data_IF_067239266985
#
_entry.id   IF_067239266985
#
_cell.length_a   1.000
_cell.length_b   1.000
_cell.length_c   1.000
_cell.angle_alpha   90.00
_cell.angle_beta   90.00
_cell.angle_gamma   90.00
#
_symmetry.space_group_name_H-M   'P 1'
#
loop_
_entity.id
_entity.type
_entity.pdbx_description
1 polymer ?
#
# COMPACT_ATOMS: atom_id res chain seq x y z
N UNK A 1 41.17 6.20 0.45
CA UNK A 1 40.41 4.64 0.11
C UNK A 1 40.42 4.14 1.57
N UNK A 2 38.97 4.08 2.46
CA UNK A 2 38.35 3.65 3.15
C UNK A 2 38.98 2.08 3.39
N UNK A 3 39.04 1.88 4.32
CA UNK A 3 39.65 0.34 4.82
C UNK A 3 38.24 -0.48 4.49
N UNK A 4 37.89 -0.90 3.31
CA UNK A 4 36.25 -1.88 3.43
C UNK A 4 36.57 -2.99 4.12
N UNK A 5 36.16 -3.05 4.80
CA UNK A 5 36.01 -4.49 5.66
C UNK A 5 36.38 -5.85 5.21
N UNK A 6 37.17 -6.26 5.29
CA UNK A 6 37.87 -7.51 4.65
C UNK A 6 36.93 -8.75 4.40
N UNK A 7 35.54 -9.08 5.20
CA UNK A 7 34.45 -9.79 5.44
C UNK A 7 33.62 -9.45 4.45
N UNK A 8 33.58 -8.55 3.82
CA UNK A 8 32.69 -7.42 2.98
C UNK A 8 33.12 -7.89 1.72
N UNK A 9 34.28 -7.85 1.18
CA UNK A 9 34.83 -8.45 -0.02
C UNK A 9 35.07 -9.58 0.17
N UNK A 10 35.28 -10.41 0.80
CA UNK A 10 34.96 -11.93 1.06
C UNK A 10 33.59 -12.31 0.24
N UNK A 11 32.73 -11.25 1.24
CA UNK A 11 31.76 -11.84 0.69
C UNK A 11 30.85 -11.16 -0.41
N UNK A 12 31.03 -10.22 -1.10
CA UNK A 12 31.17 -9.95 -2.38
C UNK A 12 31.52 -11.01 -3.94
N UNK A 13 32.93 -11.47 -3.35
CA UNK A 13 33.89 -12.17 -4.10
C UNK A 13 33.01 -13.74 -4.06
N UNK A 14 32.30 -14.09 -2.95
CA UNK A 14 31.80 -15.33 -3.28
C UNK A 14 30.08 -15.26 -3.85
N UNK A 15 29.50 -14.06 -3.57
CA UNK A 15 28.00 -13.84 -4.52
C UNK A 15 28.50 -13.81 -5.96
N UNK A 16 29.76 -13.25 -6.35
CA UNK A 16 29.89 -13.23 -8.05
C UNK A 16 30.24 -14.53 -8.57
N UNK A 17 30.69 -15.56 -7.84
CA UNK A 17 31.10 -17.14 -8.46
C UNK A 17 29.19 -17.60 -8.60
N UNK A 18 28.01 -16.64 -8.18
CA UNK A 18 27.06 -17.37 -8.69
C UNK A 18 26.63 -16.77 -10.19
N UNK A 19 26.60 -18.30 -10.91
CA UNK A 19 26.06 -18.00 -12.23
C UNK A 19 25.14 -16.71 -12.49
N UNK A 20 25.27 -15.57 -13.44
CA UNK A 20 24.82 -14.76 -13.73
C UNK A 20 23.17 -15.13 -14.48
N UNK A 21 23.16 -15.88 -14.82
CA UNK A 21 21.83 -16.71 -15.45
C UNK A 21 20.69 -17.40 -14.54
N UNK A 22 21.51 -17.35 -12.77
CA UNK A 22 20.45 -17.73 -11.85
C UNK A 22 20.12 -16.13 -11.49
N UNK A 23 20.57 -14.86 -11.60
CA UNK A 23 19.94 -13.51 -10.94
C UNK A 23 20.23 -13.77 -9.74
N UNK A 24 21.56 -14.54 -9.07
CA UNK A 24 21.80 -13.84 -7.70
C UNK A 24 21.73 -12.39 -7.02
N UNK A 25 21.78 -12.38 -6.12
CA UNK A 25 21.64 -10.88 -5.61
C UNK A 25 23.19 -10.57 -5.46
N UNK A 26 23.74 -8.94 -5.54
CA UNK A 26 25.30 -8.58 -5.50
C UNK A 26 25.47 -7.99 -4.19
N UNK A 27 26.60 -7.76 -3.37
CA UNK A 27 26.27 -7.47 -2.28
C UNK A 27 25.37 -6.41 -1.52
N UNK A 28 25.22 -5.71 -2.51
CA UNK A 28 24.33 -4.16 -2.49
C UNK A 28 22.58 -4.50 -1.94
N UNK A 29 22.48 -4.98 -2.93
CA UNK A 29 20.97 -6.15 -3.10
C UNK A 29 20.81 -6.82 -1.92
N UNK A 30 21.99 -7.69 -0.76
CA UNK A 30 22.02 -8.54 -0.20
C UNK A 30 21.43 -7.92 1.33
N UNK A 31 22.28 -6.64 1.18
CA UNK A 31 22.69 -6.00 2.48
C UNK A 31 20.96 -5.54 2.40
N UNK A 32 20.39 -4.85 1.55
CA UNK A 32 19.13 -4.64 1.54
C UNK A 32 17.89 -5.48 2.09
N UNK A 33 18.04 -6.58 1.46
CA UNK A 33 17.44 -7.70 1.54
C UNK A 33 17.45 -8.00 3.13
N UNK A 34 18.94 -7.91 3.67
CA UNK A 34 19.23 -8.79 4.92
C UNK A 34 18.43 -7.56 5.99
N UNK A 35 18.48 -6.27 5.55
CA UNK A 35 17.65 -4.92 5.89
C UNK A 35 16.29 -5.24 6.14
N UNK A 36 15.61 -5.71 5.18
CA UNK A 36 14.24 -5.88 5.11
C UNK A 36 13.93 -7.23 5.97
N UNK A 37 14.97 -7.91 5.86
CA UNK A 37 14.44 -9.19 7.04
C UNK A 37 14.57 -8.79 8.50
N UNK A 38 15.42 -8.02 9.14
CA UNK A 38 15.74 -7.79 10.56
C UNK A 38 14.53 -6.37 10.50
N UNK A 39 14.22 -5.82 10.03
CA UNK A 39 13.25 -4.72 10.40
C UNK A 39 11.88 -5.17 10.14
N UNK A 40 11.78 -6.81 9.51
CA UNK A 40 10.96 -6.85 9.43
C UNK A 40 9.84 -7.34 10.86
N UNK A 41 8.79 -7.36 11.01
CA UNK A 41 8.11 -7.89 12.21
C UNK A 41 8.21 -9.36 12.82
N UNK A 42 7.64 -9.96 12.12
CA UNK A 42 7.46 -11.52 11.76
C UNK A 42 8.75 -12.34 11.23
N UNK A 43 9.53 -13.02 12.46
CA UNK A 43 10.53 -13.39 12.17
C UNK A 43 10.55 -14.34 10.72
N UNK A 44 11.34 -14.56 9.35
CA UNK A 44 11.59 -15.30 8.46
C UNK A 44 12.84 -16.23 8.92
N UNK A 45 12.11 -17.56 8.45
CA UNK A 45 13.04 -18.69 8.81
C UNK A 45 14.13 -18.74 7.61
N UNK A 46 15.47 -19.30 8.06
CA UNK A 46 17.04 -19.42 7.07
C UNK A 46 16.44 -19.99 5.51
N UNK A 47 15.42 -21.25 5.74
CA UNK A 47 15.11 -22.31 4.76
C UNK A 47 14.30 -21.25 3.90
N UNK A 48 13.23 -20.26 4.50
CA UNK A 48 12.60 -19.44 3.35
C UNK A 48 13.52 -18.22 2.57
N UNK A 49 14.12 -17.41 3.11
CA UNK A 49 14.95 -16.56 2.63
C UNK A 49 15.97 -16.77 2.02
N UNK A 50 16.59 -17.92 1.98
CA UNK A 50 18.68 -18.45 1.83
C UNK A 50 17.90 -18.58 0.23
N UNK A 51 16.90 -19.35 -0.11
CA UNK A 51 17.07 -19.43 -1.82
C UNK A 51 16.87 -18.14 -2.26
N UNK A 52 15.99 -17.22 -1.60
CA UNK A 52 16.16 -16.01 -2.65
C UNK A 52 17.63 -15.28 -2.86
N UNK A 53 18.50 -15.40 -1.94
CA UNK A 53 19.81 -14.58 -2.32
C UNK A 53 20.30 -15.26 -3.56
N UNK A 54 20.03 -16.62 -4.29
CA UNK A 54 20.51 -16.86 -5.00
C UNK A 54 19.90 -17.63 -6.06
N UNK A 55 18.76 -16.46 -6.14
CA UNK A 55 17.58 -16.20 -7.13
C UNK A 55 16.87 -17.79 -8.16
N UNK A 56 16.40 -18.29 -9.00
CA UNK A 56 16.15 -18.97 -9.56
C UNK A 56 16.29 -20.74 -8.47
N UNK A 57 15.80 -21.43 -8.19
CA UNK A 57 15.60 -22.96 -7.64
C UNK A 57 15.77 -23.58 -8.54
N UNK A 58 16.21 -23.82 -9.54
CA UNK A 58 16.84 -24.84 -10.32
C UNK A 58 18.32 -25.41 -10.20
N UNK A 59 18.41 -26.69 -9.62
CA UNK A 59 19.74 -27.56 -9.54
C UNK A 59 20.53 -27.02 -8.01
N UNK A 60 20.01 -26.43 -7.16
CA UNK A 60 20.07 -26.10 -6.03
C UNK A 60 21.34 -27.44 -5.27
N UNK A 61 20.16 -28.49 -4.97
CA UNK A 61 20.45 -29.81 -3.96
C UNK A 61 21.64 -30.02 -4.25
N UNK A 62 22.39 -29.94 -5.28
CA UNK A 62 23.54 -30.89 -6.16
C UNK A 62 25.07 -29.64 -6.30
N UNK A 63 24.75 -28.34 -6.16
CA UNK A 63 25.89 -27.50 -6.31
C UNK A 63 26.87 -27.66 -5.40
N UNK A 64 27.81 -28.39 -5.63
CA UNK A 64 29.17 -28.60 -5.20
C UNK A 64 30.16 -26.62 -4.84
N UNK A 65 30.26 -26.50 -3.99
CA UNK A 65 30.85 -25.15 -3.44
C UNK A 65 30.27 -24.12 -3.04
N UNK A 66 28.98 -24.42 -2.60
CA UNK A 66 27.62 -23.23 -1.99
C UNK A 66 27.54 -23.19 -0.39
N UNK A 67 28.53 -23.89 -0.01
CA UNK A 67 28.18 -23.86 1.38
C UNK A 67 29.17 -22.36 2.13
N UNK A 68 30.27 -21.95 1.60
CA UNK A 68 31.21 -20.91 2.02
C UNK A 68 30.41 -19.56 1.82
N UNK A 69 29.49 -19.43 0.31
CA UNK A 69 28.57 -18.43 -0.11
C UNK A 69 27.45 -18.66 0.93
N UNK A 70 27.09 -19.83 1.26
CA UNK A 70 25.94 -19.29 2.81
C UNK A 70 26.40 -18.95 3.89
N UNK A 71 27.41 -19.55 4.35
CA UNK A 71 27.91 -19.30 5.50
C UNK A 71 28.31 -17.66 5.66
N UNK A 72 28.87 -17.21 4.82
CA UNK A 72 29.41 -15.77 4.31
C UNK A 72 27.73 -14.96 4.48
N UNK A 73 26.54 -15.26 4.16
CA UNK A 73 25.80 -14.61 3.95
C UNK A 73 25.00 -14.87 4.97
N UNK A 74 24.98 -15.87 5.90
CA UNK A 74 24.47 -15.76 7.55
C UNK A 74 25.24 -15.26 8.26
N UNK A 75 26.44 -15.09 7.64
CA UNK A 75 27.70 -14.19 9.20
C UNK A 75 27.32 -12.56 8.74
N UNK A 76 26.77 -12.18 7.21
CA UNK A 76 26.48 -10.75 7.35
C UNK A 76 25.29 -10.62 7.62
N UNK A 77 24.74 -11.37 7.82
CA UNK A 77 22.94 -11.41 8.43
C UNK A 77 22.96 -10.85 9.96
N UNK A 78 23.98 -11.86 10.35
CA UNK A 78 23.96 -12.17 12.15
C UNK A 78 25.07 -10.21 12.54
N UNK A 79 25.96 -10.35 11.55
CA UNK A 79 26.52 -8.98 11.54
C UNK A 79 25.65 -7.45 11.62
N UNK A 80 24.77 -7.54 10.88
CA UNK A 80 23.78 -5.99 10.68
C UNK A 80 22.82 -6.74 11.99
N UNK A 81 21.74 -7.72 12.09
CA UNK A 81 21.11 -7.90 13.05
C UNK A 81 21.50 -7.69 14.49
N UNK A 82 23.02 -8.34 14.45
CA UNK A 82 23.49 -7.51 16.02
C UNK A 82 23.56 -6.57 16.00
N UNK A 83 24.42 -5.69 14.79
CA UNK A 83 24.18 -3.75 15.19
C UNK A 83 22.96 -3.12 15.03
N UNK A 84 22.16 -3.72 14.44
CA UNK A 84 20.84 -3.27 14.71
C UNK A 84 20.35 -3.23 16.12
N UNK A 85 20.62 -4.61 16.87
CA UNK A 85 20.11 -4.90 18.58
C UNK A 85 20.94 -3.80 19.50
N UNK A 86 22.27 -3.56 19.01
CA UNK A 86 23.09 -2.86 19.41
C UNK A 86 22.95 -1.69 19.74
N UNK A 87 23.06 -0.76 18.40
CA UNK A 87 23.42 0.96 18.14
C UNK A 87 22.67 0.80 16.46
N UNK A 88 21.07 0.90 16.68
CA UNK A 88 20.17 0.83 15.86
C UNK A 88 20.27 2.31 14.93
N UNK A 89 20.51 3.32 15.87
CA UNK A 89 21.11 4.47 14.90
C UNK A 89 22.38 5.09 14.34
N UNK A 90 22.99 3.71 14.50
CA UNK A 90 24.20 4.03 14.07
C UNK A 90 24.55 2.94 12.39
N UNK A 91 22.79 2.41 12.36
CA UNK A 91 22.44 1.46 10.92
C UNK A 91 23.08 2.58 9.90
N UNK A 92 24.18 2.10 8.74
CA UNK A 92 24.50 2.51 7.25
C UNK A 92 24.32 1.61 6.21
N UNK A 93 23.10 1.60 4.90
CA UNK A 93 23.44 0.64 4.15
C UNK A 93 24.48 0.61 3.41
N UNK A 94 24.32 -0.18 3.07
CA UNK A 94 25.58 -0.61 1.79
C UNK A 94 25.31 -0.62 0.26
N UNK A 95 25.74 0.95 0.13
CA UNK A 95 25.18 1.31 -1.37
C UNK A 95 26.23 1.04 -2.25
N UNK A 96 25.99 0.69 -3.69
CA UNK A 96 26.79 0.96 -4.46
C UNK A 96 27.29 1.95 -4.89
N UNK A 97 28.60 2.09 -5.57
CA UNK A 97 28.98 3.64 -6.00
C UNK A 97 29.50 3.34 -7.85
N UNK A 98 28.80 4.90 -8.55
CA UNK A 98 29.25 4.62 -10.02
C UNK A 98 30.84 5.07 -10.12
N UNK A 99 31.44 4.04 -10.99
CA UNK A 99 32.93 4.65 -10.90
C UNK A 99 33.73 5.52 -11.51
N UNK A 100 32.65 6.05 -12.19
CA UNK A 100 32.90 7.56 -13.10
C UNK A 100 32.53 8.83 -12.45
N UNK A 101 31.25 8.46 -11.95
CA UNK A 101 31.00 9.88 -11.16
C UNK A 101 31.48 9.78 -9.36
N UNK A 102 31.57 8.71 -9.43
CA UNK A 102 31.31 8.70 -7.83
C UNK A 102 30.21 8.44 -7.06
N UNK A 103 28.89 8.77 -7.89
CA UNK A 103 27.60 8.96 -7.20
C UNK A 103 26.99 7.47 -6.62
N UNK A 104 26.21 7.69 -5.73
CA UNK A 104 25.73 6.67 -4.69
C UNK A 104 24.52 6.16 -5.47
N UNK A 105 24.32 4.45 -5.84
CA UNK A 105 23.80 3.69 -6.30
C UNK A 105 22.79 2.94 -5.19
N UNK A 106 21.54 3.27 -5.19
CA UNK A 106 20.98 2.81 -4.22
C UNK A 106 19.63 1.83 -4.76
N UNK A 107 19.53 1.78 -5.76
CA UNK A 107 18.77 0.95 -6.68
C UNK A 107 18.47 -0.54 -5.90
N UNK A 108 19.80 -1.15 -6.30
CA UNK A 108 19.59 -2.33 -6.16
C UNK A 108 19.75 -2.67 -4.27
N UNK A 109 19.85 -2.10 -3.80
CA UNK A 109 19.65 -2.46 -2.06
C UNK A 109 18.25 -2.11 -1.93
N UNK A 110 17.63 -1.32 -2.46
CA UNK A 110 16.06 -1.04 -2.26
C UNK A 110 15.13 -2.30 -3.07
N UNK A 111 15.91 -2.95 -4.31
CA UNK A 111 14.85 -3.74 -4.53
C UNK A 111 15.70 -5.05 -3.53
N UNK A 112 16.38 -5.21 -3.23
CA UNK A 112 16.79 -6.21 -2.26
C UNK A 112 15.81 -5.78 -0.63
N UNK A 113 15.26 -5.06 -0.33
CA UNK A 113 14.69 -4.40 0.97
C UNK A 113 13.23 -5.32 0.27
N UNK A 114 12.62 -4.85 -1.09
CA UNK A 114 11.59 -4.65 -1.44
C UNK A 114 11.61 -6.84 -1.94
N UNK A 115 12.36 -7.65 -2.10
CA UNK A 115 12.67 -8.50 -2.12
C UNK A 115 12.09 -9.01 -0.55
N UNK A 116 12.69 -8.86 0.44
CA UNK A 116 12.35 -8.89 1.78
C UNK A 116 10.91 -9.00 2.17
N UNK A 117 10.38 -7.59 2.00
CA UNK A 117 9.15 -7.86 2.00
C UNK A 117 7.94 -8.38 1.39
N UNK A 118 8.37 -8.64 -0.08
CA UNK A 118 7.42 -10.01 -0.53
C UNK A 118 7.33 -11.29 -0.04
N UNK A 119 8.28 -11.34 0.98
CA UNK A 119 8.25 -12.68 1.36
C UNK A 119 6.99 -12.89 3.22
N UNK A 120 6.95 -11.64 3.43
CA UNK A 120 6.29 -11.21 4.43
C UNK A 120 4.79 -9.91 4.50
N UNK A 121 4.40 -10.54 3.07
CA UNK A 121 3.70 -9.07 2.81
C UNK A 121 2.90 -8.55 3.79
N UNK A 122 1.43 -9.73 4.37
CA UNK A 122 0.38 -9.82 5.19
C UNK A 122 0.91 -8.49 6.57
N UNK A 123 2.26 -8.78 6.71
CA UNK A 123 3.07 -8.01 8.14
C UNK A 123 3.47 -6.50 7.41
N UNK A 124 3.98 -6.45 6.48
CA UNK A 124 3.97 -4.94 6.54
C UNK A 124 3.04 -3.87 6.31
N UNK A 125 1.83 -4.75 5.83
CA UNK A 125 0.51 -4.08 5.19
C UNK A 125 0.06 -3.80 6.84
N UNK A 126 0.67 -4.14 8.29
CA UNK A 126 0.47 -3.97 9.26
C UNK A 126 1.16 -2.63 9.57
N UNK A 127 2.44 -2.51 9.07
CA UNK A 127 3.01 -1.42 9.52
C UNK A 127 2.27 -0.03 8.57
N UNK A 128 1.87 -0.18 7.31
CA UNK A 128 1.21 0.63 6.66
C UNK A 128 0.04 1.22 7.05
N UNK A 129 -0.74 0.62 8.19
CA UNK A 129 -2.04 0.55 9.03
C UNK A 129 -1.92 1.20 9.64
N UNK A 130 -0.89 1.50 10.85
CA UNK A 130 -0.50 1.47 12.32
C UNK A 130 -0.40 2.87 12.37
N UNK A 131 -0.84 3.43 13.64
CA UNK A 131 -1.44 4.62 14.50
C UNK A 131 -0.12 5.11 14.15
N UNK A 132 0.74 4.52 14.08
CA UNK A 132 2.43 5.28 13.91
C UNK A 132 2.41 5.44 12.81
N UNK A 133 2.61 7.02 12.96
CA UNK A 133 2.61 7.98 11.35
C UNK A 133 3.74 8.01 11.08
N UNK A 134 4.97 7.66 12.01
CA UNK A 134 6.29 7.86 11.67
C UNK A 134 6.97 6.27 10.85
N UNK A 135 6.44 5.67 11.43
CA UNK A 135 6.57 3.42 10.82
C UNK A 135 6.04 3.90 9.66
N UNK A 136 4.40 4.35 9.44
CA UNK A 136 3.46 3.93 8.38
C UNK A 136 4.18 5.36 7.16
N UNK A 137 4.46 6.91 7.55
CA UNK A 137 5.24 7.51 6.34
C UNK A 137 7.01 6.73 5.97
N UNK A 138 7.20 6.11 6.78
CA UNK A 138 8.87 5.72 6.62
C UNK A 138 8.27 4.00 5.50
N UNK A 139 7.44 3.61 5.61
CA UNK A 139 7.22 2.34 4.45
C UNK A 139 6.89 3.00 3.56
N UNK A 140 5.80 3.94 3.21
CA UNK A 140 5.46 4.56 2.40
C UNK A 140 6.77 5.28 1.34
N UNK A 141 7.41 5.78 1.97
CA UNK A 141 8.68 5.98 1.30
C UNK A 141 9.52 5.35 0.95
N UNK A 142 9.77 4.19 1.49
CA UNK A 142 10.10 2.75 1.10
C UNK A 142 9.80 2.08 -0.41
N UNK A 143 8.67 2.40 -0.13
CA UNK A 143 7.74 1.46 -1.55
C UNK A 143 7.83 2.95 -2.56
N UNK A 144 7.45 4.12 -2.47
CA UNK A 144 8.18 5.19 -3.65
C UNK A 144 9.41 5.01 -3.91
N UNK A 145 10.84 4.70 -3.14
CA UNK A 145 12.01 4.61 -3.87
C UNK A 145 11.89 2.98 -4.70
N UNK A 146 11.11 2.10 -4.19
CA UNK A 146 10.97 0.81 -4.48
C UNK A 146 10.91 1.18 -6.34
N UNK A 147 9.31 1.91 -6.47
CA UNK A 147 8.66 2.04 -7.85
C UNK A 147 9.47 2.88 -8.71
N UNK A 148 9.88 4.21 -7.94
CA UNK A 148 11.15 5.01 -8.74
C UNK A 148 12.44 4.06 -9.49
N UNK A 149 12.79 2.86 -8.79
CA UNK A 149 14.01 2.21 -8.84
C UNK A 149 13.52 1.27 -10.22
N UNK A 150 12.01 0.91 -10.05
CA UNK A 150 11.45 -0.13 -11.38
C UNK A 150 11.06 0.56 -12.96
N UNK A 151 10.98 1.95 -12.42
CA UNK A 151 10.31 3.15 -12.93
C UNK A 151 8.97 2.92 -13.78
N UNK A 152 8.37 2.66 -12.38
CA UNK A 152 6.82 2.83 -12.00
C UNK A 152 6.74 3.84 -11.14
N UNK A 153 7.19 4.84 -10.69
CA UNK A 153 6.87 6.10 -9.84
C UNK A 153 5.99 7.18 -10.90
N UNK A 154 5.43 7.43 -10.09
CA UNK A 154 4.09 8.73 -10.92
C UNK A 154 4.33 9.64 -10.91
N UNK A 155 5.79 10.42 -10.38
CA UNK A 155 6.66 11.87 -10.30
C UNK A 155 7.04 12.15 -11.68
N UNK A 156 6.66 13.28 -11.18
CA UNK A 156 7.45 14.26 -12.24
C UNK A 156 8.90 13.60 -12.68
N UNK A 157 10.10 14.15 -13.91
CA UNK A 157 10.90 13.74 -14.11
C UNK A 157 12.19 14.59 -13.23
N UNK A 158 11.34 15.91 -12.83
CA UNK A 158 12.40 16.81 -11.92
C UNK A 158 12.04 16.10 -10.17
N UNK A 159 11.00 15.39 -9.88
CA UNK A 159 10.33 14.86 -8.97
C UNK A 159 11.38 13.47 -9.01
N UNK A 160 11.74 12.79 -9.71
CA UNK A 160 12.76 11.74 -9.53
C UNK A 160 13.62 11.99 -9.73
N UNK A 161 14.49 12.91 -10.02
CA UNK A 161 15.45 13.44 -10.02
C UNK A 161 16.00 13.95 -8.65
N UNK A 162 15.25 14.51 -7.69
CA UNK A 162 14.98 15.12 -6.27
C UNK A 162 15.00 14.00 -5.60
N UNK A 163 13.71 12.62 -5.80
CA UNK A 163 14.02 11.98 -4.60
C UNK A 163 15.19 10.93 -4.97
N UNK A 164 16.08 10.49 -6.15
CA UNK A 164 17.23 10.11 -6.62
C UNK A 164 18.00 10.80 -6.05
N UNK A 165 18.65 11.93 -5.87
CA UNK A 165 19.37 12.70 -4.64
C UNK A 165 19.68 12.26 -3.53
N UNK A 166 18.20 12.36 -3.11
CA UNK A 166 17.76 12.09 -1.34
C UNK A 166 17.98 10.90 -0.91
N UNK A 167 17.57 9.89 -1.90
CA UNK A 167 17.51 8.27 -1.46
C UNK A 167 18.52 7.86 -0.58
N UNK A 168 19.96 8.15 -0.74
CA UNK A 168 21.07 7.69 0.25
C UNK A 168 20.90 8.60 1.54
N UNK A 169 20.52 9.72 2.29
CA UNK A 169 20.21 10.33 3.12
C UNK A 169 18.94 10.11 3.58
N UNK A 170 17.70 9.62 2.90
CA UNK A 170 16.53 9.05 3.40
C UNK A 170 16.67 7.31 3.99
N UNK A 171 17.33 6.41 3.20
CA UNK A 171 17.42 5.15 3.72
C UNK A 171 17.52 4.93 4.71
N UNK A 172 18.52 5.54 5.44
CA UNK A 172 19.20 5.04 7.02
C UNK A 172 17.91 5.74 7.65
N UNK A 173 16.94 6.67 8.03
CA UNK A 173 16.22 6.67 8.76
C UNK A 173 15.18 6.08 8.73
N UNK A 174 14.89 5.48 7.34
CA UNK A 174 13.30 4.82 7.06
C UNK A 174 13.50 3.44 7.65
N UNK A 175 14.95 2.91 7.76
CA UNK A 175 15.05 1.60 8.35
C UNK A 175 15.23 1.63 9.55
N UNK A 176 16.02 2.44 10.55
CA UNK A 176 15.14 3.25 11.95
C UNK A 176 14.25 2.93 12.34
N UNK A 177 13.49 3.74 11.59
CA UNK A 177 12.08 4.27 11.90
C UNK A 177 10.94 2.85 12.34
N UNK A 178 11.58 1.95 10.66
CA UNK A 178 10.99 0.67 10.84
C UNK A 178 11.50 -0.54 11.60
N UNK A 179 12.27 -0.43 12.03
CA UNK A 179 12.82 -1.05 13.27
C UNK A 179 12.75 -0.44 14.74
N UNK A 180 12.42 0.44 15.48
CA UNK A 180 12.10 1.00 16.43
C UNK A 180 10.40 0.97 16.21
N UNK A 181 9.61 0.91 15.31
CA UNK A 181 8.42 -0.21 14.91
C UNK A 181 8.31 -1.32 15.49
N UNK A 182 9.27 -1.96 14.88
CA UNK A 182 9.41 -3.43 14.92
C UNK A 182 9.66 -3.99 16.53
N UNK A 183 10.48 -3.14 16.92
CA UNK A 183 10.93 -2.82 18.77
C UNK A 183 9.33 -2.96 19.47
N UNK A 184 8.98 -1.95 19.24
CA UNK A 184 7.47 -1.88 20.04
C UNK A 184 6.80 -2.90 19.94
N UNK A 185 6.36 -3.33 18.58
CA UNK A 185 5.32 -4.43 18.59
C UNK A 185 5.96 -5.60 19.72
N UNK A 186 7.24 -6.24 19.35
CA UNK A 186 7.96 -7.02 20.39
C UNK A 186 7.42 -6.99 21.73
N UNK A 187 7.76 -5.92 22.07
CA UNK A 187 7.69 -5.41 23.51
C UNK A 187 6.05 -5.40 23.84
N UNK A 188 4.98 -5.00 23.33
CA UNK A 188 3.81 -4.95 23.23
C UNK A 188 3.00 -6.36 23.47
N UNK A 189 3.79 -7.21 22.44
CA UNK A 189 3.43 -8.44 22.40
C UNK A 189 4.08 -9.45 23.55
N UNK A 190 5.06 -9.38 24.60
CA UNK A 190 5.87 -9.73 25.45
C UNK A 190 4.80 -9.45 26.95
N UNK A 191 4.12 -7.85 26.87
CA UNK A 191 3.82 -7.52 27.97
C UNK A 191 2.23 -8.91 28.29
N UNK A 192 2.28 -9.72 29.69
CA UNK A 192 1.53 -10.53 29.93
C UNK A 192 0.07 -9.72 30.08
N UNK A 193 -1.20 -10.45 29.58
CA UNK A 193 -2.40 -10.04 29.58
C UNK A 193 -3.09 -9.18 30.83
N UNK A 194 -3.16 -7.87 30.78
CA UNK A 194 -3.86 -7.10 31.71
C UNK A 194 -5.24 -6.53 31.35
N UNK A 195 -6.58 -7.50 31.12
CA UNK A 195 -7.55 -7.16 31.51
C UNK A 195 -8.68 -7.99 30.84
N UNK A 196 -8.96 -9.10 31.90
CA UNK A 196 -10.28 -9.50 32.29
C UNK A 196 -10.76 -8.99 33.31
N UNK A 197 -11.97 -8.11 33.45
CA UNK A 197 -12.45 -7.84 34.37
C UNK A 197 -13.06 -6.19 34.25
N UNK A 198 -14.05 -5.93 33.39
CA UNK A 198 -15.49 -5.30 34.60
C UNK A 198 -16.54 -5.53 33.83
N UNK A 199 -17.47 -6.28 34.22
CA UNK A 199 -19.20 -6.23 34.42
C UNK A 199 -19.51 -4.89 34.42
N UNK A 200 -20.71 -4.53 33.95
CA UNK A 200 -21.74 -3.94 34.41
C UNK A 200 -21.82 -2.08 34.47
N UNK A 201 -22.65 -1.53 33.43
CA UNK A 201 -23.73 -1.23 33.95
C UNK A 201 -24.29 -0.54 32.25
N UNK A 202 -25.42 -1.04 32.06
CA UNK A 202 -26.29 -0.67 30.41
C UNK A 202 -26.44 0.66 31.15
N UNK A 203 -26.34 1.42 30.02
CA UNK A 203 -27.36 2.72 29.59
C UNK A 203 -27.90 2.66 28.44
N UNK A 204 -28.81 2.28 28.27
CA UNK A 204 -29.56 2.52 26.85
C UNK A 204 -29.56 4.42 26.40
N UNK A 205 -28.64 4.31 25.31
CA UNK A 205 -28.36 5.41 24.78
C UNK A 205 -29.84 6.08 24.17
N UNK A 206 -30.83 6.99 25.11
CA UNK A 206 -31.86 7.59 24.19
C UNK A 206 -31.55 7.70 22.79
N UNK A 207 -32.33 7.00 21.96
CA UNK A 207 -32.63 7.58 20.26
C UNK A 207 -33.22 8.75 20.62
N UNK A 208 -32.83 9.79 20.38
CA UNK A 208 -33.61 11.05 19.68
C UNK A 208 -34.34 10.89 18.76
N UNK A 209 -35.95 11.22 18.97
CA UNK A 209 -36.62 11.14 18.15
C UNK A 209 -36.53 11.30 16.62
N UNK A 210 -35.79 11.03 15.33
CA UNK A 210 -35.87 11.32 14.21
C UNK A 210 -37.39 11.79 14.17
N UNK A 211 -37.32 13.51 14.16
CA UNK A 211 -38.68 14.13 13.43
C UNK A 211 -38.85 13.39 12.30
N UNK A 212 -39.93 12.82 12.32
CA UNK A 212 -40.51 12.27 10.77
C UNK A 212 -41.39 14.00 10.11
N UNK A 213 -40.43 14.44 9.43
CA UNK A 213 -40.66 15.31 8.16
C UNK A 213 -41.48 14.47 7.38
N UNK A 214 -42.98 13.47 7.88
CA UNK A 214 -44.00 13.57 7.08
C UNK A 214 -44.18 15.01 6.39
N UNK A 215 -43.87 15.52 5.17
CA UNK A 215 -43.89 16.35 4.30
C UNK A 215 -43.86 15.89 3.00
N UNK A 216 -44.71 15.58 2.40
CA UNK A 216 -45.61 15.64 0.64
C UNK A 216 -44.30 15.28 -0.32
N UNK A 217 -44.57 14.10 -0.71
CA UNK A 217 -44.06 13.85 -2.21
C UNK A 217 -45.28 13.15 -3.10
N UNK A 218 -46.19 13.66 -3.50
CA UNK A 218 -47.17 13.33 -4.71
C UNK A 218 -46.58 14.21 -6.04
N UNK A 219 -45.89 12.98 -6.57
CA UNK A 219 -45.38 13.65 -7.99
C UNK A 219 -43.65 14.43 -8.06
N UNK A 220 -42.77 13.89 -7.38
CA UNK A 220 -41.29 13.98 -7.01
C UNK A 220 -40.69 13.17 -7.77
N UNK A 221 -40.18 13.46 -8.84
CA UNK A 221 -39.65 12.24 -10.20
C UNK A 221 -37.89 12.71 -9.57
N UNK A 222 -37.80 11.52 -8.37
CA UNK A 222 -35.99 12.21 -8.14
C UNK A 222 -35.54 12.60 -9.35
N UNK A 223 -34.80 13.37 -9.35
CA UNK A 223 -34.28 13.89 -10.50
C UNK A 223 -32.49 12.90 -10.20
N UNK A 224 -32.68 11.70 -11.23
CA UNK A 224 -31.50 10.94 -11.39
C UNK A 224 -29.83 11.76 -12.07
N UNK A 225 -30.55 12.34 -13.48
CA UNK A 225 -29.73 12.93 -13.82
C UNK A 225 -29.07 13.69 -12.75
N UNK A 226 -29.40 14.32 -12.00
CA UNK A 226 -28.78 15.42 -10.97
C UNK A 226 -27.83 15.01 -9.89
N UNK A 227 -28.49 13.14 -9.74
CA UNK A 227 -27.69 12.43 -8.65
C UNK A 227 -26.42 12.12 -9.21
N UNK A 228 -26.69 11.89 -10.64
CA UNK A 228 -25.77 11.23 -11.55
C UNK A 228 -24.49 12.50 -11.88
N UNK A 229 -25.13 13.89 -11.97
CA UNK A 229 -24.02 14.44 -12.26
C UNK A 229 -23.19 14.89 -11.16
N UNK A 230 -23.68 14.84 -9.86
CA UNK A 230 -22.87 15.13 -8.39
C UNK A 230 -21.96 13.90 -8.52
N UNK A 231 -22.36 12.29 -8.57
CA UNK A 231 -21.59 11.52 -8.24
C UNK A 231 -20.27 11.79 -9.87
N UNK A 232 -20.26 12.72 -10.67
CA UNK A 232 -19.34 12.58 -11.89
C UNK A 232 -18.75 13.88 -11.17
N UNK A 233 -19.24 14.93 -10.39
CA UNK A 233 -18.28 16.45 -9.91
C UNK A 233 -18.02 15.99 -8.96
N UNK A 234 -17.78 14.56 -8.16
CA UNK A 234 -17.46 14.24 -6.84
C UNK A 234 -16.15 13.45 -7.48
N UNK A 235 -16.66 12.35 -8.30
CA UNK A 235 -15.20 11.94 -9.10
C UNK A 235 -14.24 12.79 -9.67
N UNK A 236 -14.65 13.55 -10.35
CA UNK A 236 -13.70 15.05 -10.79
C UNK A 236 -13.03 15.43 -10.35
N UNK A 237 -13.33 16.06 -8.60
CA UNK A 237 -13.06 16.46 -7.46
C UNK A 237 -11.62 15.33 -6.91
N UNK A 238 -12.28 13.99 -7.16
CA UNK A 238 -11.61 12.77 -6.44
C UNK A 238 -10.39 12.71 -7.39
N UNK A 239 -10.25 12.68 -8.87
CA UNK A 239 -9.28 12.82 -9.48
C UNK A 239 -8.22 13.88 -9.31
N UNK A 240 -8.98 14.50 -8.96
CA UNK A 240 -8.12 16.07 -8.71
C UNK A 240 -7.53 16.11 -8.02
N UNK A 241 -7.76 15.46 -6.42
CA UNK A 241 -7.22 14.97 -5.40
C UNK A 241 -5.72 14.33 -5.41
N UNK A 242 -6.33 13.06 -6.25
CA UNK A 242 -5.82 12.00 -6.77
C UNK A 242 -4.56 12.02 -7.52
N UNK A 243 -4.58 13.03 -8.72
CA UNK A 243 -3.77 13.89 -9.62
C UNK A 243 -2.51 14.89 -8.91
N UNK A 244 -1.57 14.74 -9.64
CA UNK A 244 -0.51 15.84 -9.23
C UNK A 244 -1.15 17.37 -9.44
N UNK A 245 -0.17 18.06 -8.90
CA UNK A 245 -0.73 19.44 -8.57
C UNK A 245 0.33 20.11 -10.03
N UNK A 246 -0.21 21.14 -10.52
CA UNK A 246 0.09 22.13 -12.12
C UNK A 246 1.35 22.11 -11.51
N UNK A 247 2.22 22.20 -12.64
CA UNK A 247 3.80 22.79 -12.44
C UNK A 247 3.94 23.63 -12.23
N UNK A 248 3.79 24.85 -12.03
CA UNK A 248 3.39 25.86 -11.26
C UNK A 248 3.72 26.53 -9.86
N UNK A 249 2.66 25.64 -9.37
CA UNK A 249 2.54 26.25 -7.45
C UNK A 249 3.71 25.19 -7.18
N UNK A 250 4.79 25.76 -6.45
CA UNK A 250 5.81 25.92 -5.77
C UNK A 250 5.18 25.26 -4.55
N UNK A 251 5.54 24.49 -3.63
CA UNK A 251 4.99 23.47 -1.86
C UNK A 251 5.86 24.61 -1.36
N UNK A 252 4.88 25.71 -0.41
CA UNK A 252 5.11 26.21 0.66
C UNK A 252 6.03 25.76 1.67
N UNK A 253 7.30 24.83 1.69
CA UNK A 253 8.16 23.89 2.64
C UNK A 253 7.95 23.24 2.81
N UNK A 254 8.74 21.93 3.05
CA UNK A 254 9.46 20.85 3.54
C UNK A 254 8.14 20.51 4.14
N UNK A 255 7.94 18.74 4.43
CA UNK A 255 7.26 17.53 4.62
C UNK A 255 5.93 17.94 4.64
N UNK A 256 5.50 19.27 4.72
CA UNK A 256 3.52 19.10 4.56
C UNK A 256 2.97 19.00 3.08
N UNK A 257 4.75 18.90 1.99
CA UNK A 257 3.49 18.40 0.17
C UNK A 257 3.38 16.70 0.25
N UNK A 258 4.21 15.61 1.27
CA UNK A 258 3.87 14.59 0.92
C UNK A 258 2.70 13.96 1.45
N UNK A 259 2.94 13.99 2.76
CA UNK A 259 1.84 14.08 4.28
C UNK A 259 0.36 15.01 4.20
N UNK A 260 0.94 16.03 3.61
CA UNK A 260 -0.56 17.17 4.31
C UNK A 260 -1.62 16.78 3.64
N UNK A 261 -2.78 16.74 4.35
CA UNK A 261 -3.67 17.23 5.10
C UNK A 261 -5.00 16.98 4.69
N UNK A 262 -5.13 16.23 3.25
CA UNK A 262 -6.76 15.55 3.00
C UNK A 262 -6.99 14.90 1.55
N UNK A 263 -5.76 15.33 0.67
CA UNK A 263 -6.15 14.56 -0.61
C UNK A 263 -5.93 12.62 -0.49
N UNK A 264 -5.23 12.48 0.34
CA UNK A 264 -4.93 10.61 0.19
C UNK A 264 -6.38 9.84 1.17
N UNK A 265 -6.92 10.80 1.86
CA UNK A 265 -7.96 10.63 2.96
C UNK A 265 -9.47 10.91 1.95
N UNK A 266 -9.37 11.73 1.49
CA UNK A 266 -10.39 12.21 0.67
C UNK A 266 -10.70 11.81 -0.87
N UNK A 267 -9.86 11.51 -1.44
CA UNK A 267 -9.89 10.56 -2.62
C UNK A 267 -10.79 9.40 -3.01
N UNK A 268 -10.32 8.35 -1.61
CA UNK A 268 -10.93 7.31 -1.66
C UNK A 268 -12.80 7.60 -0.86
N UNK A 269 -12.59 8.23 -0.14
CA UNK A 269 -14.25 8.75 0.48
C UNK A 269 -14.92 9.25 -0.27
N UNK A 270 -14.40 9.98 -1.36
CA UNK A 270 -15.05 10.92 -2.24
C UNK A 270 -15.65 10.15 -3.85
N UNK A 271 -14.99 8.89 -3.54
CA UNK A 271 -14.76 7.72 -4.84
C UNK A 271 -15.91 7.04 -4.99
N UNK A 272 -15.93 6.79 -3.22
CA UNK A 272 -17.16 5.55 -2.33
C UNK A 272 -18.06 6.57 -2.67
N UNK A 273 -18.00 7.65 -2.48
CA UNK A 273 -19.60 8.64 -2.19
C UNK A 273 -20.30 8.37 -4.07
N UNK A 274 -19.67 9.19 -4.79
CA UNK A 274 -19.88 8.93 -6.30
C UNK A 274 -20.63 7.93 -6.30
N UNK A 275 -19.67 6.77 -6.09
CA UNK A 275 -20.31 5.42 -6.56
C UNK A 275 -21.97 5.15 -5.95
N UNK A 276 -21.79 5.23 -4.51
CA UNK A 276 -22.69 5.63 -3.05
C UNK A 276 -24.19 6.23 -4.35
N UNK A 277 -23.87 7.56 -4.56
CA UNK A 277 -24.86 8.13 -5.18
C UNK A 277 -24.73 7.78 -6.95
N UNK A 278 -24.46 7.29 -7.23
CA UNK A 278 -24.73 6.64 -8.61
C UNK A 278 -25.34 5.43 -8.62
N UNK A 279 -24.98 4.33 -7.41
CA UNK A 279 -26.28 2.97 -7.02
C UNK A 279 -27.27 3.67 -7.03
N UNK A 280 -27.72 4.26 -6.00
CA UNK A 280 -28.70 5.17 -5.64
C UNK A 280 -29.66 5.16 -6.71
N UNK A 281 -28.71 6.24 -7.22
CA UNK A 281 -29.64 7.08 -8.96
C UNK A 281 -30.45 5.68 -10.20
N UNK A 282 -29.21 4.58 -9.98
CA UNK A 282 -29.84 3.45 -10.95
C UNK A 282 -31.12 2.82 -10.02
N UNK A 283 -31.00 2.73 -8.69
CA UNK A 283 -31.63 2.07 -7.93
C UNK A 283 -33.36 3.12 -8.31
N UNK A 284 -33.29 4.62 -7.89
CA UNK A 284 -34.50 5.37 -8.08
C UNK A 284 -35.22 5.37 -9.67
N UNK A 285 -34.00 5.02 -10.45
CA UNK A 285 -34.86 5.03 -11.77
C UNK A 285 -35.38 3.59 -12.40
N UNK A 286 -34.83 2.49 -11.59
CA UNK A 286 -35.60 0.88 -12.21
C UNK A 286 -37.00 1.45 -10.75
N UNK A 287 -37.06 1.66 -9.48
CA UNK A 287 -38.07 1.35 -8.84
C UNK A 287 -39.05 2.82 -8.82
N UNK A 288 -38.58 3.73 -9.61
CA UNK A 288 -39.30 4.66 -9.84
C UNK A 288 -39.45 5.60 -8.12
N UNK A 289 -38.54 4.63 -6.85
CA UNK A 289 -38.68 5.08 -5.72
C UNK A 289 -37.86 5.89 -4.81
N UNK A 290 -37.87 5.98 -3.74
CA UNK A 290 -37.18 6.82 -3.19
C UNK A 290 -35.44 6.70 -2.79
N UNK A 291 -34.45 7.44 -3.02
CA UNK A 291 -33.48 7.00 -2.99
C UNK A 291 -32.76 6.09 -1.92
N UNK A 292 -32.60 4.57 -1.43
CA UNK A 292 -32.24 4.13 -0.75
C UNK A 292 -31.20 4.27 0.49
N UNK A 293 -31.67 4.64 1.61
CA UNK A 293 -30.51 4.68 3.24
C UNK A 293 -29.82 3.91 3.63
N UNK A 294 -28.67 3.33 2.90
CA UNK A 294 -27.33 2.70 3.04
C UNK A 294 -26.55 3.50 1.99
N UNK A 295 -25.27 2.77 3.14
CA UNK A 295 -23.74 3.41 2.62
C UNK A 295 -23.09 2.30 2.06
N UNK A 296 -23.52 0.64 2.19
CA UNK A 296 -22.62 -0.44 2.35
C UNK A 296 -23.59 -0.33 0.63
N UNK A 297 -21.95 -0.72 0.07
CA UNK A 297 -21.95 -0.67 -1.36
C UNK A 297 -22.40 -1.68 -2.25
N UNK A 298 -22.28 -2.48 -1.56
CA UNK A 298 -22.90 -4.46 -2.03
C UNK A 298 -24.42 -4.04 -1.82
N UNK A 299 -24.64 -4.14 -0.52
CA UNK A 299 -25.87 -4.25 -0.01
C UNK A 299 -26.48 -2.96 -1.74
N UNK A 300 -26.14 -1.61 -1.71
CA UNK A 300 -26.79 -1.16 -2.79
C UNK A 300 -26.62 -1.75 -4.17
N UNK A 301 -25.69 -2.52 -4.81
CA UNK A 301 -25.52 -3.01 -5.58
C UNK A 301 -26.66 -4.30 -5.85
N UNK A 302 -26.62 -4.94 -5.09
CA UNK A 302 -27.69 -6.43 -4.91
C UNK A 302 -29.22 -5.93 -4.75
N UNK A 303 -29.22 -4.73 -4.92
CA UNK A 303 -31.02 -3.77 -4.57
C UNK A 303 -30.88 -3.48 -6.12
N UNK A 304 -30.34 -3.75 -6.99
CA UNK A 304 -30.54 -3.31 -8.54
C UNK A 304 -31.08 -4.65 -9.06
N UNK A 305 -31.84 -4.41 -10.31
CA UNK A 305 -32.41 -5.35 -11.21
C UNK A 305 -31.00 -6.05 -11.32
N UNK A 306 -31.54 -7.61 -11.78
CA UNK A 306 -30.37 -8.86 -12.09
C UNK A 306 -29.67 -8.34 -13.49
N UNK A 307 -30.54 -7.31 -14.64
CA UNK A 307 -30.07 -6.68 -15.79
C UNK A 307 -29.16 -5.64 -15.42
N UNK A 308 -29.34 -4.94 -14.96
CA UNK A 308 -28.54 -3.59 -14.40
C UNK A 308 -27.32 -4.42 -13.66
N UNK A 309 -27.41 -5.30 -12.68
CA UNK A 309 -25.89 -5.70 -12.36
C UNK A 309 -25.35 -6.50 -13.27
N UNK A 310 -25.42 -7.02 -14.19
CA UNK A 310 -25.10 -7.81 -15.24
C UNK A 310 -24.41 -7.43 -16.28
N UNK A 311 -25.01 -5.43 -16.56
CA UNK A 311 -24.86 -4.26 -17.17
C UNK A 311 -23.01 -3.72 -16.97
N UNK A 312 -23.08 -3.68 -15.46
CA UNK A 312 -22.71 -2.95 -14.71
C UNK A 312 -20.90 -3.64 -14.56
N UNK A 313 -21.22 -5.27 -14.10
CA UNK A 313 -20.17 -6.21 -14.42
C UNK A 313 -19.93 -5.89 -15.44
N UNK A 314 -20.68 -5.99 -17.20
CA UNK A 314 -19.91 -6.14 -18.54
C UNK A 314 -19.13 -4.74 -18.46
N UNK A 315 -19.38 -3.77 -17.72
CA UNK A 315 -18.75 -2.45 -18.37
C UNK A 315 -17.57 -2.45 -17.54
N UNK A 316 -17.22 -3.04 -15.90
CA UNK A 316 -16.17 -2.96 -15.24
C UNK A 316 -15.02 -3.87 -16.14
N UNK A 317 -14.05 -3.01 -16.41
CA UNK A 317 -12.73 -3.36 -17.05
C UNK A 317 -11.83 -4.81 -16.87
N UNK A 318 -12.23 -6.09 -17.35
CA UNK A 318 -11.43 -7.44 -16.37
C UNK A 318 -10.01 -6.86 -17.01
N UNK A 319 -9.32 -5.95 -17.39
CA UNK A 319 -8.06 -5.91 -17.91
C UNK A 319 -7.71 -4.56 -17.40
N UNK A 320 -8.22 -3.94 -16.34
CA UNK A 320 -7.27 -2.99 -15.30
C UNK A 320 -6.23 -3.67 -14.87
N UNK A 321 -5.11 -3.37 -15.71
CA UNK A 321 -3.81 -3.46 -15.57
C UNK A 321 -2.84 -4.82 -15.15
N UNK A 322 -1.61 -4.96 -15.94
CA UNK A 322 -0.58 -5.48 -15.16
C UNK A 322 0.55 -4.59 -14.07
N UNK A 323 -0.50 -3.58 -14.12
CA UNK A 323 0.85 -2.23 -13.14
C UNK A 323 0.23 -2.02 -12.13
N UNK A 324 -0.62 -2.51 -11.65
CA UNK A 324 -0.84 -2.06 -9.90
C UNK A 324 0.38 -2.36 -9.40
N UNK A 325 0.79 -1.52 -8.50
CA UNK A 325 1.81 -2.02 -7.66
C UNK A 325 1.77 -3.31 -6.53
N UNK A 326 2.95 -4.12 -7.09
CA UNK A 326 2.76 -5.68 -6.69
C UNK A 326 3.05 -5.61 -5.08
N UNK A 327 3.09 -4.38 -4.41
CA UNK A 327 3.33 -4.56 -3.19
C UNK A 327 2.77 -5.13 -2.33
N UNK A 328 1.10 -4.56 -2.59
CA UNK A 328 -0.59 -4.78 -1.60
C UNK A 328 -0.99 -6.26 -2.08
N UNK A 329 -0.70 -7.04 -3.14
CA UNK A 329 -1.47 -7.48 -3.86
C UNK A 329 -2.35 -7.20 -5.19
N UNK A 330 -3.16 -8.18 -6.00
CA UNK A 330 -3.73 -7.82 -7.37
C UNK A 330 -4.65 -7.17 -7.16
N UNK A 331 -5.33 -6.10 -7.47
CA UNK A 331 -6.48 -5.48 -7.83
C UNK A 331 -7.75 -6.01 -7.92
N UNK A 332 -8.71 -6.09 -7.09
CA UNK A 332 -10.06 -6.74 -7.48
C UNK A 332 -10.41 -7.07 -8.64
N UNK A 333 -9.81 -8.30 -9.68
CA UNK A 333 -10.16 -8.87 -10.89
C UNK A 333 -11.29 -8.74 -11.46
N UNK A 334 -12.33 -7.93 -10.56
CA UNK A 334 -14.33 -7.90 -10.83
C UNK A 334 -14.87 -6.98 -9.91
N UNK A 335 -15.43 -6.53 -10.88
CA UNK A 335 -16.50 -5.36 -9.58
C UNK A 335 -17.30 -5.61 -8.18
N UNK A 336 -17.88 -6.62 -8.31
CA UNK A 336 -17.83 -7.28 -7.15
C UNK A 336 -17.65 -7.30 -5.79
N UNK A 337 -15.69 -7.78 -6.56
CA UNK A 337 -14.31 -7.85 -5.30
C UNK A 337 -14.12 -6.60 -5.11
N UNK A 338 -14.51 -5.60 -6.11
CA UNK A 338 -14.06 -4.02 -5.60
C UNK A 338 -15.15 -3.75 -4.72
N UNK A 339 -16.45 -3.57 -4.71
CA UNK A 339 -17.27 -3.32 -4.24
C UNK A 339 -17.05 -4.05 -3.05
N UNK A 340 -16.57 -5.20 -2.87
CA UNK A 340 -16.68 -5.98 -1.81
C UNK A 340 -15.94 -5.25 -0.42
N UNK A 341 -14.44 -4.72 -1.03
CA UNK A 341 -13.16 -4.18 -0.65
C UNK A 341 -13.64 -2.79 0.13
N UNK A 342 -14.39 -2.57 -0.84
CA UNK A 342 -15.21 -1.05 -0.34
C UNK A 342 -16.31 -1.09 0.64
N UNK A 343 -16.93 -1.92 0.93
CA UNK A 343 -18.81 -2.36 1.11
C UNK A 343 -18.49 -1.20 2.32
N UNK A 344 -17.49 -0.81 3.47
CA UNK A 344 -17.58 0.10 4.15
C UNK A 344 -16.92 1.03 4.49
N UNK A 345 -16.15 1.37 3.15
CA UNK A 345 -15.26 2.56 3.16
C UNK A 345 -16.17 3.92 4.12
N UNK A 346 -17.20 4.31 4.16
CA UNK A 346 -17.30 5.53 5.09
C UNK A 346 -17.22 5.34 6.71
N UNK A 347 -17.90 3.32 7.20
CA UNK A 347 -17.59 3.48 8.75
C UNK A 347 -16.10 3.12 8.75
N UNK A 348 -15.18 2.64 7.52
CA UNK A 348 -13.59 2.56 7.91
C UNK A 348 -12.83 3.85 8.08
N UNK A 349 -13.29 4.37 7.02
CA UNK A 349 -12.90 5.93 7.25
C UNK A 349 -12.84 6.96 8.65
N UNK A 350 -14.35 6.59 9.42
CA UNK A 350 -14.90 7.08 10.29
C UNK A 350 -14.15 6.98 11.61
N UNK A 351 -13.97 5.58 11.65
CA UNK A 351 -13.78 4.53 12.65
C UNK A 351 -12.40 4.19 12.26
N UNK A 352 -11.25 4.66 11.37
CA UNK A 352 -10.10 3.94 11.71
C UNK A 352 -9.33 3.54 12.76
N UNK A 353 -9.75 3.84 13.83
CA UNK A 353 -9.31 3.10 15.50
C UNK A 353 -9.89 1.77 15.77
N UNK A 354 -11.32 1.44 14.98
CA UNK A 354 -11.88 0.12 15.23
C UNK A 354 -11.71 -0.76 14.44
N UNK A 355 -11.00 -0.32 13.48
CA UNK A 355 -10.80 -1.90 12.42
C UNK A 355 -9.35 -1.61 11.95
N UNK A 356 -8.35 -2.18 12.32
CA UNK A 356 -6.83 -1.53 11.30
C UNK A 356 -6.78 -2.51 10.00
N UNK A 357 -7.77 -3.97 9.58
CA UNK A 357 -7.54 -5.12 8.54
C UNK A 357 -7.77 -4.30 7.40
N UNK A 358 -8.75 -3.24 7.32
CA UNK A 358 -9.25 -3.20 5.77
C UNK A 358 -8.15 -2.13 5.23
N UNK A 359 -8.19 -2.47 4.19
CA UNK A 359 -7.67 -2.06 2.74
C UNK A 359 -8.10 -1.43 2.09
N UNK A 360 -8.35 -0.02 1.77
CA UNK A 360 -8.78 0.56 0.61
C UNK A 360 -8.36 1.00 -0.86
N UNK A 361 -8.18 0.54 -2.04
CA UNK A 361 -7.78 0.99 -3.09
C UNK A 361 -8.09 1.53 -4.09
N UNK A 362 -7.65 3.29 -3.83
CA UNK A 362 -8.38 4.04 -4.48
C UNK A 362 -8.78 3.50 -5.79
N UNK A 363 -8.11 2.75 -6.65
CA UNK A 363 -7.83 2.74 -8.27
C UNK A 363 -9.16 1.39 -8.75
N UNK A 364 -9.78 0.64 -7.07
CA UNK A 364 -10.55 0.02 -7.55
C UNK A 364 -11.98 0.66 -7.30
N UNK A 365 -12.21 1.58 -6.66
CA UNK A 365 -13.36 2.51 -6.51
C UNK A 365 -13.22 3.47 -7.81
N UNK A 366 -12.27 4.09 -8.50
CA UNK A 366 -12.10 4.43 -9.65
C UNK A 366 -12.57 3.95 -10.80
N UNK A 367 -12.28 2.27 -11.03
CA UNK A 367 -12.66 1.59 -12.05
C UNK A 367 -14.10 1.08 -11.97
N UNK A 368 -14.99 1.26 -10.91
CA UNK A 368 -15.73 0.90 -10.29
C UNK A 368 -17.34 1.72 -10.60
N UNK A 369 -16.45 3.54 -10.42
CA UNK A 369 -17.17 4.49 -10.73
C UNK A 369 -17.32 5.01 -12.16
N UNK A 370 -16.20 4.61 -12.87
CA UNK A 370 -16.31 4.69 -14.27
C UNK A 370 -17.22 3.61 -14.76
N UNK A 371 -17.15 2.73 -14.77
CA UNK A 371 -18.41 1.67 -15.01
C UNK A 371 -19.11 1.86 -14.76
N UNK A 372 -19.51 2.44 -13.19
CA UNK A 372 -21.15 2.64 -13.49
C UNK A 372 -21.48 3.81 -14.04
N UNK A 373 -20.62 4.86 -14.74
CA UNK A 373 -20.99 6.19 -15.22
C UNK A 373 -21.21 5.74 -16.93
N UNK A 374 -20.02 5.05 -17.16
CA UNK A 374 -20.16 4.46 -18.47
C UNK A 374 -21.30 3.71 -19.14
N UNK A 375 -21.59 3.18 -18.04
CA UNK A 375 -23.31 2.23 -18.15
C UNK A 375 -24.54 2.81 -18.52
N UNK A 376 -24.35 3.75 -17.45
CA UNK A 376 -25.73 5.12 -16.86
C UNK A 376 -25.75 5.92 -18.22
N UNK A 377 -24.77 6.16 -18.92
CA UNK A 377 -24.87 7.03 -20.00
C UNK A 377 -24.99 6.54 -21.73
N UNK A 378 -24.91 4.56 -21.58
CA UNK A 378 -24.97 4.47 -22.14
C UNK A 378 -26.02 2.67 -22.21
N UNK A 379 -27.27 2.42 -22.14
CA UNK A 379 -28.19 1.37 -21.03
C UNK A 379 -28.14 0.85 -22.25
N UNK A 380 -28.02 0.68 -23.59
CA UNK A 380 -28.97 0.06 -24.54
C UNK A 380 -27.72 -0.88 -25.23
N UNK A 381 -26.47 -0.96 -24.87
CA UNK A 381 -25.93 -2.46 -25.30
C UNK A 381 -25.92 -3.90 -24.89
#
# INVERSE_FOLDING_TARGET
MSDIDPELHRLQDLLETIPSDWKGMNVVELDGYVAGLIVCPDTVPPDEWLPGVRGSNVGFEDAEGTEPTIAAVKEHYRRIARKSAERPEDYAPILGVDTDSGEEIWEPWVGGFERAMRLRRAVWRRIARSNDREASASLNMMIALSDSSRGRSDLTDEGEEELRGLAPELIPDLVCKLHAWRKSCEAANAAPDRQNGSQDTGDEEELLPLRNTEGHTEGHTWDTDAMIHNARSLHAVARYLVSDPDPGETPTSDVDGLFGTGRFFAGPVLLALAIEIALKAWHCQETKGPPRRAHDLIALFEALSENTQRLLVARYPSDLFPRATDVFGPLPSDMRSALEIHRKTFEIWRYPHEDPDDVIWPDALDAALSAIVDAYDHPSE
#
